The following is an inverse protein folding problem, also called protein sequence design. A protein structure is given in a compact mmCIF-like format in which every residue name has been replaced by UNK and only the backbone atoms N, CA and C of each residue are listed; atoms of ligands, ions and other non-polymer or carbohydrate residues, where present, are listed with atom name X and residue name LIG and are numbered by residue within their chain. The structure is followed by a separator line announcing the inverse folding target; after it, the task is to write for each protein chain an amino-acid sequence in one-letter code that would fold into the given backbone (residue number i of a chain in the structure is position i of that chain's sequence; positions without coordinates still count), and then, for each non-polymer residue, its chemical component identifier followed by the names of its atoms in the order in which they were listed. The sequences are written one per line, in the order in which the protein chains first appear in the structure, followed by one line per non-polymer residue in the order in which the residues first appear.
data_IF_855096582876
#
_entry.id   IF_855096582876
#
_cell.length_a   1.000
_cell.length_b   1.000
_cell.length_c   1.000
_cell.angle_alpha   90.00
_cell.angle_beta   90.00
_cell.angle_gamma   90.00
#
_symmetry.space_group_name_H-M   'P 1'
#
loop_
_entity.id
_entity.type
_entity.pdbx_description
1 polymer ?
#
# COMPACT_ATOMS: atom_id res chain seq x y z
N UNK A 1 -25.21 -1.97 10.34
CA UNK A 1 -25.13 -1.70 9.99
C UNK A 1 -24.40 -1.40 9.58
N UNK A 2 -24.27 -1.16 8.70
CA UNK A 2 -23.87 -0.39 8.73
C UNK A 2 -22.76 -0.37 7.90
N UNK A 3 -22.77 0.62 7.63
CA UNK A 3 -22.30 0.69 7.20
C UNK A 3 -21.44 0.90 6.48
N UNK A 4 -21.46 1.86 6.52
CA UNK A 4 -21.15 1.44 5.71
C UNK A 4 -20.08 2.07 4.91
N UNK A 5 -19.34 2.71 4.80
CA UNK A 5 -19.21 3.16 4.44
C UNK A 5 -18.25 3.38 3.59
N UNK A 6 -18.16 2.85 2.70
CA UNK A 6 -18.41 2.83 1.94
C UNK A 6 -17.60 3.44 1.09
N UNK A 7 -17.76 4.83 1.17
CA UNK A 7 -16.82 5.34 0.48
C UNK A 7 -15.82 5.61 0.39
N UNK A 8 -14.93 5.28 1.09
CA UNK A 8 -13.85 5.22 1.65
C UNK A 8 -13.47 4.37 1.52
N UNK A 9 -13.80 3.62 1.59
CA UNK A 9 -12.89 2.33 1.29
C UNK A 9 -11.56 2.61 1.68
N UNK A 10 -10.71 2.64 2.89
CA UNK A 10 -9.22 2.20 2.75
C UNK A 10 -9.40 0.94 3.03
N UNK A 11 -8.80 0.17 1.59
CA UNK A 11 -8.29 -1.30 1.60
C UNK A 11 -6.90 -1.37 2.51
N UNK A 12 -7.06 -2.70 3.51
CA UNK A 12 -5.76 -2.77 4.07
C UNK A 12 -4.85 -3.59 3.39
N UNK A 13 -3.72 -3.75 3.13
CA UNK A 13 -3.04 -4.97 2.63
C UNK A 13 -1.99 -4.63 3.42
N UNK A 14 -0.54 -5.99 3.44
CA UNK A 14 0.72 -6.16 3.76
C UNK A 14 2.09 -6.35 3.19
N UNK A 15 3.12 -6.17 3.62
CA UNK A 15 4.30 -6.04 2.83
C UNK A 15 4.67 -7.21 2.18
N UNK A 16 4.90 -7.32 1.35
CA UNK A 16 5.08 -9.07 1.05
C UNK A 16 6.65 -9.14 0.57
N UNK A 17 7.37 -7.93 0.43
CA UNK A 17 8.86 -7.94 0.20
C UNK A 17 9.08 -6.28 -0.21
N UNK A 18 9.99 -6.05 -0.02
CA UNK A 18 11.40 -5.04 0.33
C UNK A 18 12.03 -5.20 -0.67
N UNK A 19 12.56 -4.29 -1.56
CA UNK A 19 13.94 -4.49 -2.52
C UNK A 19 14.22 -3.39 -2.96
N UNK A 20 15.41 -2.50 -1.85
CA UNK A 20 15.18 -0.97 -2.44
C UNK A 20 14.26 -0.13 -2.21
N UNK A 21 13.55 0.88 -3.03
CA UNK A 21 12.80 1.32 -3.28
C UNK A 21 11.33 0.94 -3.36
N UNK A 22 11.55 -0.26 -4.09
CA UNK A 22 10.49 -1.24 -4.09
C UNK A 22 9.72 -2.15 -3.29
N UNK A 23 8.55 -2.15 -3.11
CA UNK A 23 7.78 -2.58 -1.67
C UNK A 23 6.40 -3.05 -2.89
N UNK A 24 6.49 -4.73 -2.44
CA UNK A 24 5.65 -5.34 -2.77
C UNK A 24 4.38 -5.48 -1.88
N UNK A 25 2.78 -5.47 -2.05
CA UNK A 25 2.27 -5.12 -0.93
C UNK A 25 1.26 -6.25 -1.77
N UNK A 26 0.83 -7.07 -0.62
CA UNK A 26 -0.70 -7.88 -0.88
C UNK A 26 -1.76 -7.58 -0.22
N UNK A 27 -2.70 -7.69 -0.83
CA UNK A 27 -4.31 -7.54 0.10
C UNK A 27 -5.17 -8.94 -0.68
N UNK A 28 -6.21 -8.31 0.49
CA UNK A 28 -7.00 -9.70 0.51
C UNK A 28 -8.31 -9.58 -0.30
N UNK A 29 -8.32 -7.95 -0.62
CA UNK A 29 -9.88 -7.61 -1.99
C UNK A 29 -8.97 -7.09 -2.61
N UNK A 30 -10.10 -5.98 -3.55
CA UNK A 30 -9.64 -4.94 -4.53
C UNK A 30 -8.81 -4.99 -4.24
N UNK A 31 -7.63 -4.67 -5.00
CA UNK A 31 -6.29 -4.06 -5.41
C UNK A 31 -6.57 -2.48 -5.86
N UNK A 32 -5.84 -1.88 -5.05
CA UNK A 32 -5.65 -0.24 -5.31
C UNK A 32 -5.36 -0.16 -7.07
N UNK A 33 -6.03 0.96 -7.49
CA UNK A 33 -5.68 0.97 -9.41
C UNK A 33 -4.04 1.72 -8.65
N UNK A 34 -3.99 1.46 -10.22
CA UNK A 34 -2.26 2.24 -10.55
C UNK A 34 -1.74 4.12 -10.13
N UNK A 35 -0.92 4.48 -9.55
CA UNK A 35 -0.91 5.42 -8.71
C UNK A 35 -1.26 5.95 -8.01
N UNK A 36 -2.22 5.14 -6.80
CA UNK A 36 -2.97 5.19 -6.04
C UNK A 36 -1.93 5.22 -4.77
N UNK A 37 -2.04 6.10 -3.64
CA UNK A 37 -1.27 6.46 -3.24
C UNK A 37 -1.35 5.01 -1.62
N UNK A 38 -0.74 4.49 -1.41
CA UNK A 38 -0.62 3.84 -0.09
C UNK A 38 0.36 4.30 1.16
N UNK A 39 -0.37 4.08 2.43
CA UNK A 39 0.29 4.51 3.28
C UNK A 39 1.19 3.34 4.16
N UNK A 40 2.25 3.59 5.07
CA UNK A 40 2.22 2.68 5.99
C UNK A 40 3.27 3.33 6.64
N UNK A 41 3.45 3.00 8.00
CA UNK A 41 4.37 3.56 9.12
C UNK A 41 6.05 2.86 9.13
N UNK A 42 7.32 3.69 9.31
CA UNK A 42 8.10 3.71 8.77
C UNK A 42 8.68 4.33 10.44
N UNK A 43 9.04 4.02 11.32
CA UNK A 43 9.10 4.33 12.54
C UNK A 43 8.33 5.44 12.88
N UNK A 44 8.44 6.87 13.29
CA UNK A 44 7.47 7.81 13.45
C UNK A 44 6.94 7.96 12.62
N UNK A 45 7.47 8.23 11.25
CA UNK A 45 6.86 8.90 10.21
C UNK A 45 6.19 8.12 9.16
N UNK A 46 5.15 9.08 8.50
CA UNK A 46 4.30 7.79 7.62
C UNK A 46 4.90 7.89 6.48
N UNK A 47 5.14 6.75 5.31
CA UNK A 47 5.60 6.68 4.17
C UNK A 47 4.98 6.39 3.36
N UNK A 48 4.97 6.75 2.42
CA UNK A 48 3.83 6.82 0.99
C UNK A 48 4.57 6.22 0.16
N UNK A 49 3.78 4.90 -0.54
CA UNK A 49 4.03 4.19 -1.43
C UNK A 49 3.21 4.20 -2.59
N UNK A 50 3.29 4.37 -4.25
CA UNK A 50 2.83 4.50 -4.92
C UNK A 50 2.70 3.58 -5.76
N UNK A 51 1.70 3.10 -5.76
CA UNK A 51 1.00 1.17 -6.99
C UNK A 51 1.77 1.53 -8.39
N UNK A 52 2.58 0.74 -9.28
CA UNK A 52 3.21 1.19 -9.94
C UNK A 52 2.71 0.22 -10.70
N UNK A 53 2.72 -1.24 -10.67
CA UNK A 53 2.20 -2.44 -11.28
C UNK A 53 0.79 -3.39 -10.10
N UNK A 54 0.36 -3.97 -11.00
CA UNK A 54 -0.27 -5.09 -10.74
C UNK A 54 0.55 -6.37 -10.87
N UNK A 55 0.87 -7.01 -9.87
CA UNK A 55 1.67 -7.99 -10.17
C UNK A 55 0.52 -9.54 -10.11
N UNK A 56 -0.50 -9.42 -10.10
CA UNK A 56 -1.30 -10.92 -9.75
C UNK A 56 -1.30 -11.47 -8.09
N UNK A 57 -2.38 -12.30 -7.90
CA UNK A 57 -2.43 -13.20 -6.94
C UNK A 57 -2.65 -12.05 -5.68
N UNK A 58 -3.51 -10.99 -6.08
CA UNK A 58 -3.82 -9.74 -4.86
C UNK A 58 -2.61 -8.90 -4.66
N UNK A 59 -1.51 -9.21 -5.75
CA UNK A 59 -0.18 -8.23 -5.20
C UNK A 59 0.16 -7.56 -5.82
N UNK A 60 0.41 -6.04 -4.94
CA UNK A 60 0.62 -5.04 -6.41
C UNK A 60 2.25 -4.48 -6.02
N UNK A 61 2.96 -3.96 -7.02
CA UNK A 61 4.23 -3.58 -7.05
C UNK A 61 4.17 -2.10 -6.66
N UNK A 62 4.37 -1.85 -5.68
CA UNK A 62 5.03 0.00 -5.12
C UNK A 62 6.32 0.62 -5.07
N UNK A 63 6.30 1.79 -5.34
CA UNK A 63 7.81 2.70 -5.17
C UNK A 63 7.60 3.40 -3.92
N UNK A 64 8.46 3.16 -3.40
CA UNK A 64 8.47 4.05 -2.18
C UNK A 64 8.81 5.67 -2.36
N UNK A 65 7.88 6.50 -1.64
CA UNK A 65 8.51 7.79 -2.00
C UNK A 65 9.37 8.36 -0.94
N UNK A 66 10.21 7.60 -0.39
CA UNK A 66 10.76 8.04 0.51
C UNK A 66 11.70 6.64 0.90
N UNK A 67 12.65 6.87 2.11
CA UNK A 67 13.60 5.44 2.49
C UNK A 67 13.07 4.20 3.12
N UNK A 68 13.80 3.20 2.77
CA UNK A 68 11.89 1.88 3.01
C UNK A 68 12.65 1.36 4.27
N UNK A 69 14.36 1.79 4.65
CA UNK A 69 14.41 1.14 5.90
C UNK A 69 13.82 0.92 6.70
N UNK A 70 13.79 -0.24 7.91
CA UNK A 70 12.50 -0.27 8.76
C UNK A 70 11.27 -0.86 8.29
N UNK A 71 11.32 -1.12 6.85
CA UNK A 71 9.37 -1.55 6.76
C UNK A 71 10.16 -3.30 6.61
N UNK A 72 9.05 -3.82 7.25
CA UNK A 72 9.58 -5.58 7.44
C UNK A 72 8.04 -6.32 6.43
N UNK A 73 8.59 -7.30 6.42
CA UNK A 73 7.62 -8.04 5.78
C UNK A 73 6.39 -8.43 6.74
N UNK A 74 5.27 -8.24 6.28
CA UNK A 74 3.91 -8.25 6.87
C UNK A 74 3.02 -7.39 7.81
N UNK A 75 3.86 -6.47 7.70
CA UNK A 75 3.82 -4.84 7.72
C UNK A 75 2.70 -4.16 7.26
N UNK A 76 1.37 -3.87 7.87
CA UNK A 76 0.48 -3.56 7.12
C UNK A 76 0.76 -1.97 6.63
N UNK A 77 -0.28 -2.21 5.47
CA UNK A 77 -0.08 -0.96 4.72
C UNK A 77 -1.78 -0.30 4.24
N UNK A 78 -2.12 0.58 3.95
CA UNK A 78 -3.40 1.20 3.86
C UNK A 78 -3.46 2.20 2.79
N UNK A 79 -4.79 1.41 2.23
CA UNK A 79 -4.68 2.25 0.85
C UNK A 79 -5.64 3.99 1.14
N UNK A 80 -4.96 4.90 0.94
CA UNK A 80 -5.72 5.78 1.26
C UNK A 80 -6.91 6.40 0.18
N UNK A 81 -6.87 5.57 -1.12
CA UNK A 81 -8.08 5.99 -1.87
C UNK A 81 -7.72 7.06 -2.83
N UNK A 82 -6.67 7.69 -2.81
CA UNK A 82 -5.93 8.65 -3.28
C UNK A 82 -5.22 8.57 -4.38
N UNK A 83 -4.77 9.25 -5.72
CA UNK A 83 -3.90 9.30 -6.55
C UNK A 83 -2.97 10.34 -6.04
N UNK A 84 -1.97 9.86 -6.46
CA UNK A 84 -1.11 10.75 -6.67
C UNK A 84 -0.76 11.42 -8.01
N UNK A 85 -0.69 12.73 -7.91
CA UNK A 85 -1.09 13.20 -8.96
C UNK A 85 0.76 14.37 -9.25
#
# INVERSE_FOLDING_TARGET
MATAPALNQTTNGTIAQVIGAVVDVQFEGELPPIFTALETKNGDTTLVLEVAQHLGEKTVRTIAMDGTDGLVRGQEVVSTGQQIS
#
